data_IF_496045200958
#
_entry.id   IF_496045200958
#
_cell.length_a   1.000
_cell.length_b   1.000
_cell.length_c   1.000
_cell.angle_alpha   90.00
_cell.angle_beta   90.00
_cell.angle_gamma   90.00
#
_symmetry.space_group_name_H-M   'P 1'
#
loop_
_entity.id
_entity.type
_entity.pdbx_description
1 polymer ?
#
# COMPACT_ATOMS: atom_id res chain seq x y z
N UNK A 1 1.88 11.46 19.99
CA UNK A 1 1.85 11.65 18.86
C UNK A 1 1.45 9.60 18.15
N UNK A 2 0.47 10.08 17.14
CA UNK A 2 0.76 8.71 16.63
C UNK A 2 1.71 8.54 15.47
N UNK A 3 2.04 7.01 15.68
CA UNK A 3 2.72 7.00 14.62
C UNK A 3 2.27 5.91 13.47
N UNK A 4 2.31 5.75 12.26
CA UNK A 4 1.11 5.26 11.25
C UNK A 4 2.56 4.55 10.25
N UNK A 5 2.82 3.19 10.26
CA UNK A 5 3.68 2.37 9.21
C UNK A 5 2.88 2.58 8.03
N UNK A 6 3.67 2.67 6.74
CA UNK A 6 2.94 3.05 5.15
C UNK A 6 4.25 1.72 4.72
N UNK A 7 3.27 0.79 4.71
CA UNK A 7 4.27 -0.80 4.19
C UNK A 7 3.59 -1.10 2.82
N UNK A 8 4.34 -0.96 1.59
CA UNK A 8 3.71 -0.32 0.71
C UNK A 8 5.19 -0.68 -0.63
N UNK A 9 4.63 -0.22 -2.05
CA UNK A 9 5.67 -0.44 -3.33
C UNK A 9 5.59 1.20 -4.01
N UNK A 10 5.81 1.28 -5.13
CA UNK A 10 6.06 2.37 -6.03
C UNK A 10 5.11 3.37 -5.60
N UNK A 11 3.99 3.05 -5.81
CA UNK A 11 2.37 3.32 -5.77
C UNK A 11 2.89 4.54 -4.79
N UNK A 12 3.30 4.26 -3.65
CA UNK A 12 3.52 5.09 -2.37
C UNK A 12 4.57 5.88 -2.25
N UNK A 13 5.64 5.02 -2.68
CA UNK A 13 7.56 5.83 -2.79
C UNK A 13 7.28 6.97 -3.55
N UNK A 14 6.01 7.60 -4.34
CA UNK A 14 5.74 7.78 -5.73
C UNK A 14 7.05 7.86 -6.55
N UNK A 15 7.29 6.76 -7.48
CA UNK A 15 7.48 7.27 -8.53
C UNK A 15 6.84 7.77 -9.81
N UNK A 16 7.30 8.70 -10.03
CA UNK A 16 6.88 9.49 -11.61
C UNK A 16 6.63 9.00 -12.88
N UNK A 17 6.12 8.60 -13.48
CA UNK A 17 5.49 7.53 -14.71
C UNK A 17 6.61 7.86 -15.56
N UNK A 18 6.77 6.13 -16.06
CA UNK A 18 8.01 6.47 -17.58
C UNK A 18 9.78 7.13 -16.90
N UNK A 19 9.61 7.59 -15.65
CA UNK A 19 10.44 8.13 -15.19
C UNK A 19 11.53 6.78 -14.21
N UNK A 20 12.48 7.55 -13.79
CA UNK A 20 13.29 6.81 -12.42
C UNK A 20 13.37 8.04 -11.16
N UNK A 21 12.46 8.95 -11.39
CA UNK A 21 12.71 10.32 -10.23
C UNK A 21 11.33 9.88 -9.27
N UNK A 22 11.54 10.23 -8.27
CA UNK A 22 10.70 10.21 -7.03
C UNK A 22 10.12 11.70 -6.87
N UNK A 23 8.68 11.99 -6.64
CA UNK A 23 8.40 12.65 -6.04
C UNK A 23 8.67 12.94 -4.65
N UNK A 24 8.52 14.94 -4.38
CA UNK A 24 8.90 15.20 -2.82
C UNK A 24 7.64 14.63 -2.66
N UNK A 25 8.41 14.20 -0.73
CA UNK A 25 7.31 14.00 0.42
C UNK A 25 5.96 14.19 0.25
N UNK A 26 6.16 15.68 0.41
CA UNK A 26 4.82 16.96 0.59
C UNK A 26 3.71 17.14 -0.77
N UNK A 27 4.34 15.91 -1.74
CA UNK A 27 3.64 15.45 -3.09
C UNK A 27 3.59 14.68 -3.66
N UNK A 28 3.38 12.98 -2.30
CA UNK A 28 3.27 11.76 -2.49
C UNK A 28 2.15 11.40 -1.44
N UNK A 29 1.07 11.17 -1.42
CA UNK A 29 -0.04 10.39 -0.82
C UNK A 29 0.46 10.27 0.96
N UNK A 30 1.59 9.88 1.39
CA UNK A 30 2.14 9.57 2.21
C UNK A 30 1.90 10.88 3.11
N UNK A 31 2.89 11.85 2.89
CA UNK A 31 3.05 13.42 3.23
C UNK A 31 1.65 14.05 3.18
N UNK A 32 1.04 14.05 1.68
CA UNK A 32 -0.26 14.68 1.70
C UNK A 32 -1.17 14.31 2.80
N UNK A 33 -1.05 13.12 3.05
CA UNK A 33 -1.97 12.29 4.53
C UNK A 33 -1.27 13.38 5.65
N UNK A 34 -0.54 12.76 5.86
CA UNK A 34 0.11 13.73 6.88
C UNK A 34 0.02 15.30 7.42
N UNK A 35 0.31 15.78 6.54
CA UNK A 35 -0.33 17.42 5.91
C UNK A 35 -1.66 17.57 6.50
N UNK A 36 -2.16 16.62 5.94
CA UNK A 36 -3.93 16.90 5.99
C UNK A 36 -4.69 16.66 7.69
N UNK A 37 -4.14 15.64 8.19
CA UNK A 37 -4.09 14.95 9.39
C UNK A 37 -3.32 16.00 10.43
N UNK A 38 -2.35 16.51 10.39
CA UNK A 38 -1.79 17.75 10.80
C UNK A 38 -2.20 18.59 10.91
N UNK A 39 -3.55 18.97 10.17
CA UNK A 39 -4.39 20.46 10.00
C UNK A 39 -5.61 20.35 10.69
N UNK A 40 -5.72 18.97 11.47
CA UNK A 40 -6.90 18.71 11.81
C UNK A 40 -7.06 18.27 13.22
N UNK A 41 -5.56 18.88 13.64
CA UNK A 41 -4.86 18.80 15.08
C UNK A 41 -4.79 17.30 15.61
N UNK A 42 -4.92 16.48 14.32
CA UNK A 42 -3.93 15.27 14.67
C UNK A 42 -2.54 15.27 14.77
N UNK A 43 -1.95 14.64 16.25
CA UNK A 43 -0.48 14.16 16.52
C UNK A 43 0.24 13.05 15.64
N UNK A 44 0.86 13.60 14.18
CA UNK A 44 0.72 12.11 13.81
C UNK A 44 1.97 12.15 13.37
N UNK A 45 2.64 10.93 13.01
CA UNK A 45 3.92 10.59 12.26
C UNK A 45 4.00 9.86 11.32
N UNK A 46 4.23 10.14 9.85
CA UNK A 46 3.87 8.52 9.03
C UNK A 46 5.48 8.15 8.79
N UNK A 47 5.66 6.32 8.85
CA UNK A 47 6.92 6.33 8.51
C UNK A 47 6.94 5.54 7.07
N UNK A 48 7.35 6.02 6.16
CA UNK A 48 7.38 5.43 4.95
C UNK A 48 8.39 3.84 4.58
N UNK A 49 7.67 3.05 4.61
CA UNK A 49 8.54 1.69 4.30
C UNK A 49 7.79 1.18 2.73
N UNK A 50 8.21 1.80 1.83
CA UNK A 50 7.80 1.55 0.29
C UNK A 50 9.02 1.36 -0.54
N UNK A 51 8.89 0.07 -1.09
CA UNK A 51 10.05 -0.06 -1.93
C UNK A 51 9.47 -0.79 -3.77
N UNK A 52 9.72 -0.14 -4.01
CA UNK A 52 9.41 -0.43 -5.66
C UNK A 52 9.57 -1.80 -6.14
N UNK A 53 8.68 -2.28 -6.58
CA UNK A 53 8.76 -3.58 -6.90
C UNK A 53 8.18 -4.71 -5.92
N UNK A 54 7.95 -3.82 -4.74
CA UNK A 54 7.35 -4.96 -3.79
C UNK A 54 6.01 -5.57 -4.05
N UNK A 55 6.02 -7.27 -4.05
CA UNK A 55 4.85 -7.81 -3.99
C UNK A 55 4.00 -7.94 -2.58
N UNK A 56 3.12 -8.85 -3.00
CA UNK A 56 2.49 -9.22 -1.26
C UNK A 56 3.64 -10.47 -0.64
N UNK A 57 3.99 -11.63 -1.20
CA UNK A 57 4.01 -13.13 -0.64
C UNK A 57 5.25 -13.68 -1.19
N UNK A 58 5.29 -12.69 -3.06
CA UNK A 58 5.59 -13.42 -4.05
C UNK A 58 7.07 -12.91 -3.92
N UNK A 59 7.96 -13.79 -4.50
CA UNK A 59 9.35 -13.52 -4.68
C UNK A 59 9.64 -13.07 -6.47
N UNK A 60 10.61 -11.96 -6.36
CA UNK A 60 10.74 -11.81 -8.14
C UNK A 60 12.03 -11.99 -8.27
N UNK A 61 11.98 -12.98 -9.35
CA UNK A 61 13.27 -14.13 -9.76
C UNK A 61 14.78 -12.84 -10.40
N UNK A 62 13.95 -11.32 -10.60
CA UNK A 62 15.20 -10.81 -11.07
C UNK A 62 15.37 -9.69 -10.34
N UNK A 63 14.99 -9.50 -9.21
CA UNK A 63 15.22 -8.50 -8.18
C UNK A 63 14.89 -8.83 -6.58
N UNK A 64 15.82 -9.64 -6.07
CA UNK A 64 15.41 -10.46 -5.10
C UNK A 64 15.69 -9.63 -3.93
N UNK A 65 14.16 -10.08 -2.57
CA UNK A 65 13.66 -9.26 -2.08
C UNK A 65 12.97 -8.34 -1.85
N UNK A 66 12.17 -9.04 -3.29
CA UNK A 66 10.58 -8.13 -2.44
C UNK A 66 9.66 -9.11 -2.82
N UNK A 67 9.91 -10.32 -1.64
CA UNK A 67 8.35 -10.36 -1.27
C UNK A 67 8.54 -9.71 -0.04
N UNK A 68 6.90 -9.68 0.31
CA UNK A 68 6.82 -8.14 1.10
C UNK A 68 6.72 -9.08 2.37
N UNK A 69 6.65 -10.35 2.67
CA UNK A 69 6.33 -11.22 4.05
C UNK A 69 7.37 -11.08 4.54
N UNK A 70 8.82 -10.95 3.80
CA UNK A 70 9.75 -11.12 4.20
C UNK A 70 10.81 -10.01 5.46
N UNK A 71 10.54 -10.03 6.38
CA UNK A 71 11.18 -8.94 7.35
C UNK A 71 10.15 -7.77 7.68
N UNK A 72 8.59 -8.12 7.30
CA UNK A 72 7.92 -7.41 7.82
C UNK A 72 7.71 -7.56 9.24
N UNK A 73 7.71 -8.44 9.93
CA UNK A 73 8.17 -8.45 11.48
C UNK A 73 8.94 -8.08 11.93
N UNK A 74 10.03 -8.04 11.36
CA UNK A 74 11.54 -6.80 12.15
C UNK A 74 10.93 -5.73 11.57
N UNK A 75 9.99 -5.24 10.40
CA UNK A 75 9.53 -3.94 10.78
C UNK A 75 8.86 -2.93 11.41
N UNK A 76 7.85 -3.94 11.94
CA UNK A 76 6.65 -3.80 13.11
C UNK A 76 7.47 -3.47 14.61
N UNK A 77 8.31 -4.27 14.65
CA UNK A 77 9.14 -4.31 15.63
C UNK A 77 9.92 -3.08 15.95
N UNK A 78 11.10 -2.50 15.39
CA UNK A 78 11.54 -1.77 15.30
C UNK A 78 11.23 -0.42 15.20
N UNK A 79 10.02 -0.05 14.60
CA UNK A 79 8.86 1.13 14.58
C UNK A 79 8.36 1.20 15.41
N UNK A 80 7.71 -0.06 16.45
CA UNK A 80 6.75 -0.23 17.54
C UNK A 80 7.09 1.16 18.67
N UNK A 81 6.78 1.65 19.02
CA UNK A 81 5.26 1.12 19.28
C UNK A 81 4.41 1.92 17.83
N UNK A 82 3.46 1.14 17.16
CA UNK A 82 2.78 1.78 16.21
C UNK A 82 1.15 1.80 16.52
N UNK A 83 0.69 3.15 16.38
CA UNK A 83 -0.85 2.94 15.98
C UNK A 83 -1.42 2.34 15.29
N UNK A 84 -1.06 2.61 13.98
CA UNK A 84 -1.70 2.31 12.33
C UNK A 84 -0.39 1.18 11.79
N UNK A 85 -1.09 0.47 10.97
CA UNK A 85 -0.40 -0.09 9.91
C UNK A 85 -0.99 -0.19 8.82
N UNK A 86 -0.46 0.94 7.61
CA UNK A 86 -1.15 0.77 6.09
C UNK A 86 -0.42 -0.19 5.17
N UNK A 87 -0.89 -1.24 4.66
CA UNK A 87 -0.54 -2.32 3.28
C UNK A 87 -1.50 -1.56 2.04
N UNK A 88 -0.77 -1.00 1.88
CA UNK A 88 -1.06 -0.89 0.26
C UNK A 88 -0.18 -1.65 -0.58
N UNK A 89 -0.63 -3.34 -1.11
CA UNK A 89 0.42 -3.73 -2.27
C UNK A 89 -0.72 -4.32 -3.13
N UNK A 90 0.28 -5.00 -3.96
CA UNK A 90 -0.50 -6.13 -4.82
C UNK A 90 -0.36 -5.73 -6.34
N UNK A 91 -0.08 -4.71 -6.90
CA UNK A 91 0.25 -4.34 -7.96
C UNK A 91 1.51 -5.06 -8.59
N UNK A 92 2.61 -5.26 -7.80
CA UNK A 92 3.60 -6.46 -8.52
C UNK A 92 2.88 -7.86 -8.60
N UNK A 93 2.00 -8.33 -7.56
CA UNK A 93 1.79 -9.37 -7.84
C UNK A 93 1.57 -9.68 -9.59
N UNK A 94 0.72 -8.84 -10.24
CA UNK A 94 0.66 -9.35 -11.55
C UNK A 94 1.45 -8.57 -12.81
N UNK A 95 2.37 -8.92 -12.34
CA UNK A 95 4.01 -9.01 -13.79
C UNK A 95 3.51 -9.82 -14.16
N UNK A 96 3.84 -9.61 -15.63
CA UNK A 96 3.43 -10.74 -16.76
C UNK A 96 4.30 -11.99 -16.38
N UNK A 97 5.73 -12.07 -15.67
CA UNK A 97 5.78 -13.66 -15.68
C UNK A 97 5.30 -14.05 -14.61
N UNK A 98 4.47 -13.27 -13.85
CA UNK A 98 3.49 -14.58 -12.63
C UNK A 98 1.56 -14.55 -13.07
N UNK A 99 1.47 -15.51 -12.92
CA UNK A 99 0.38 -16.21 -13.41
C UNK A 99 -1.00 -15.69 -12.45
N UNK A 100 -0.38 -14.91 -11.27
CA UNK A 100 -0.65 -15.08 -10.43
C UNK A 100 -2.56 -14.02 -10.69
N UNK A 101 -3.90 -14.01 -9.43
CA UNK A 101 -4.70 -13.49 -10.11
C UNK A 101 -5.48 -12.52 -8.61
N UNK A 102 -6.25 -12.06 -8.57
CA UNK A 102 -6.37 -11.24 -8.02
C UNK A 102 -6.93 -11.90 -6.27
N UNK A 103 -7.38 -13.34 -6.34
CA UNK A 103 -7.39 -14.22 -5.83
C UNK A 103 -6.22 -14.95 -4.65
N UNK A 104 -5.28 -15.45 -5.57
CA UNK A 104 -3.66 -14.84 -5.24
C UNK A 104 -3.10 -13.84 -4.16
N UNK A 105 -3.25 -12.24 -5.01
CA UNK A 105 -3.20 -11.47 -3.70
C UNK A 105 -3.41 -11.23 -2.53
N UNK A 106 -4.67 -11.70 -2.26
CA UNK A 106 -5.42 -11.56 -1.42
C UNK A 106 -5.16 -12.88 -0.33
N UNK A 107 -4.74 -13.43 -0.62
CA UNK A 107 -4.00 -14.70 0.50
C UNK A 107 -2.95 -14.41 0.87
N UNK A 108 -2.15 -13.16 -0.20
CA UNK A 108 -0.92 -12.81 0.14
C UNK A 108 -1.48 -11.59 1.08
N UNK A 109 -2.00 -10.61 0.87
CA UNK A 109 -2.59 -9.68 1.80
C UNK A 109 -2.89 -10.26 3.12
N UNK A 110 -3.50 -11.41 3.35
CA UNK A 110 -4.08 -12.39 4.25
C UNK A 110 -2.55 -12.44 5.25
N UNK A 111 -1.77 -13.32 4.38
CA UNK A 111 -0.28 -13.56 5.01
C UNK A 111 0.30 -12.20 5.52
N UNK A 112 0.07 -11.12 5.29
CA UNK A 112 0.71 -10.18 5.86
C UNK A 112 0.09 -9.42 6.68
N UNK A 113 -1.27 -9.40 7.05
CA UNK A 113 -1.74 -9.53 8.02
C UNK A 113 -1.61 -10.33 8.98
N UNK A 114 -1.36 -10.95 9.56
CA UNK A 114 -1.02 -12.15 9.90
C UNK A 114 0.33 -11.71 10.76
N UNK A 115 1.13 -11.81 9.71
CA UNK A 115 2.53 -10.86 10.27
C UNK A 115 2.78 -10.02 10.85
N UNK A 116 1.90 -8.98 10.45
CA UNK A 116 1.91 -7.73 11.48
C UNK A 116 1.54 -8.27 12.80
N UNK A 117 0.01 -9.04 13.06
CA UNK A 117 -0.31 -9.01 14.05
C UNK A 117 1.01 -9.89 15.09
N UNK A 118 1.30 -10.87 14.45
CA UNK A 118 2.61 -11.83 15.34
C UNK A 118 3.85 -11.35 15.25
N UNK A 119 3.82 -9.90 14.97
CA UNK A 119 5.24 -9.11 15.16
C UNK A 119 5.70 -9.53 16.69
N UNK A 120 7.05 -9.66 16.98
CA UNK A 120 7.12 -10.00 18.79
C UNK A 120 7.88 -8.69 18.76
N UNK A 121 6.86 -7.91 19.16
CA UNK A 121 6.78 -6.36 19.71
C UNK A 121 6.98 -6.71 21.41
N UNK A 122 7.51 -5.73 21.96
CA UNK A 122 7.61 -5.69 23.26
C UNK A 122 6.82 -5.39 24.04
N UNK A 123 6.70 -6.78 24.93
CA UNK A 123 5.55 -7.06 26.29
C UNK A 123 4.99 -5.63 26.70
N UNK A 124 3.37 -5.50 26.47
CA UNK A 124 2.67 -4.12 26.87
C UNK A 124 2.21 -3.47 25.86
N UNK A 125 3.38 -3.28 24.52
CA UNK A 125 3.27 -2.87 23.56
C UNK A 125 2.12 -2.78 23.03
N UNK A 126 0.83 -1.95 22.32
CA UNK A 126 0.07 -2.31 21.72
C UNK A 126 0.13 -3.07 20.39
N UNK A 127 -0.40 -4.12 19.83
CA UNK A 127 -0.81 -4.53 18.20
C UNK A 127 -1.32 -3.52 17.68
N UNK A 128 -0.54 -2.95 16.27
CA UNK A 128 -1.43 -1.73 16.15
C UNK A 128 -2.27 -2.13 15.15
N UNK A 129 -3.62 -1.44 14.79
CA UNK A 129 -4.61 -1.28 14.37
C UNK A 129 -3.68 -1.51 12.92
N UNK A 130 -4.58 -2.06 11.73
CA UNK A 130 -4.43 -2.56 10.06
C UNK A 130 -5.40 -1.57 9.35
N UNK A 131 -4.85 -0.99 8.18
CA UNK A 131 -6.01 -0.82 6.86
C UNK A 131 -5.31 -1.32 6.08
N UNK A 132 -6.33 -1.86 5.13
CA UNK A 132 -5.75 -2.70 3.89
C UNK A 132 -6.39 -1.55 2.70
N UNK A 133 -5.49 -1.03 2.00
CA UNK A 133 -5.82 -0.13 1.07
C UNK A 133 -5.59 -1.34 -0.79
N UNK A 134 -6.65 -1.48 -1.29
CA UNK A 134 -6.42 -1.47 -2.67
C UNK A 134 -5.96 -0.55 -3.27
N UNK A 135 -4.97 -1.27 -4.12
CA UNK A 135 -4.30 -0.16 -5.07
C UNK A 135 -5.74 -0.05 -6.22
N UNK A 136 -5.33 1.69 -7.03
CA UNK A 136 -6.16 1.67 -7.93
C UNK A 136 -6.05 0.57 -9.24
N UNK A 137 -7.20 0.71 -9.98
CA UNK A 137 -7.22 -0.74 -11.20
C UNK A 137 -6.22 0.08 -11.89
N UNK A 138 -5.27 -1.12 -12.59
CA UNK A 138 -4.54 -0.58 -14.19
C UNK A 138 -5.39 -0.11 -14.90
N UNK A 139 -4.59 1.10 -15.89
CA UNK A 139 -5.18 1.21 -16.89
C UNK A 139 -4.35 0.19 -17.45
N UNK A 140 -4.64 0.49 -19.62
CA UNK A 140 -3.69 -0.15 -20.17
C UNK A 140 -2.13 0.06 -19.94
N UNK A 141 -1.37 -0.76 -20.00
CA UNK A 141 0.26 -0.14 -19.14
C UNK A 141 0.92 0.22 -20.49
N UNK A 142 1.28 1.04 -20.75
CA UNK A 142 2.51 2.00 -21.99
C UNK A 142 3.83 2.40 -21.47
N UNK A 143 4.22 2.62 -22.49
CA UNK A 143 5.83 3.04 -22.59
C UNK A 143 6.63 1.96 -21.79
N UNK A 144 8.15 2.27 -21.35
CA UNK A 144 8.87 0.96 -21.04
C UNK A 144 8.33 0.18 -20.22
N UNK A 145 7.28 0.34 -19.37
CA UNK A 145 7.03 -0.38 -18.02
C UNK A 145 6.12 -1.32 -18.64
N UNK A 146 5.20 -1.20 -19.94
CA UNK A 146 4.42 -2.18 -20.37
C UNK A 146 4.74 -3.76 -20.33
N UNK A 147 6.34 -3.96 -21.01
CA UNK A 147 6.00 -5.16 -21.13
C UNK A 147 5.74 -6.11 -19.53
N UNK A 148 6.43 -5.56 -18.62
CA UNK A 148 6.47 -5.67 -17.36
C UNK A 148 5.06 -6.34 -16.93
N UNK A 149 3.64 -5.44 -17.21
CA UNK A 149 2.53 -5.50 -16.52
C UNK A 149 1.67 -6.09 -17.92
N UNK A 150 2.17 -6.42 -19.11
CA UNK A 150 1.16 -7.03 -19.87
C UNK A 150 0.03 -8.12 -19.62
N UNK A 151 -1.16 -7.70 -19.45
CA UNK A 151 -2.31 -8.59 -18.93
C UNK A 151 -2.18 -8.62 -17.44
N UNK A 152 -2.13 -7.32 -17.32
CA UNK A 152 -2.65 -7.00 -15.49
C UNK A 152 -3.83 -6.71 -15.13
N UNK A 153 -4.49 -5.90 -16.20
CA UNK A 153 -5.71 -5.41 -16.48
C UNK A 153 -6.83 -6.60 -15.65
N UNK A 154 -6.59 -7.99 -16.84
CA UNK A 154 -7.21 -8.88 -16.66
C UNK A 154 -6.96 -10.12 -15.38
N UNK A 155 -5.63 -9.96 -14.55
CA UNK A 155 -4.98 -10.96 -13.82
C UNK A 155 -5.83 -10.31 -12.42
N UNK A 156 -5.77 -8.65 -12.51
CA UNK A 156 -6.38 -8.20 -11.19
C UNK A 156 -7.30 -7.51 -10.71
N UNK A 157 -8.61 -8.24 -12.25
CA UNK A 157 -9.28 -8.24 -11.86
C UNK A 157 -10.02 -8.69 -10.80
N UNK A 158 -11.56 -7.57 -10.45
CA UNK A 158 -11.79 -8.31 -8.88
C UNK A 158 -10.94 -7.86 -7.65
N UNK A 159 -9.65 -7.35 -7.37
CA UNK A 159 -8.54 -7.32 -6.50
C UNK A 159 -9.26 -6.44 -5.03
N UNK A 160 -9.99 -5.64 -5.74
CA UNK A 160 -10.77 -4.66 -4.33
C UNK A 160 -11.88 -5.58 -3.97
N UNK A 161 -12.25 -6.01 -4.09
CA UNK A 161 -13.54 -6.63 -3.53
C UNK A 161 -13.05 -7.89 -2.81
N UNK A 162 -11.73 -8.99 -3.31
CA UNK A 162 -10.86 -9.71 -3.02
C UNK A 162 -10.24 -9.41 -1.48
N UNK A 163 -9.51 -7.90 -1.39
CA UNK A 163 -9.28 -7.38 -0.35
C UNK A 163 -10.37 -6.96 0.50
N UNK A 164 -11.77 -6.15 0.14
CA UNK A 164 -12.04 -5.86 1.52
C UNK A 164 -13.10 -7.36 1.64
N UNK A 165 -12.42 -8.44 1.23
CA UNK A 165 -13.40 -9.58 1.95
C UNK A 165 -11.92 -10.05 2.89
N UNK A 166 -10.71 -9.57 2.13
CA UNK A 166 -9.49 -10.51 3.71
C UNK A 166 -9.38 -9.13 4.84
N UNK A 167 -9.87 -7.73 4.59
CA UNK A 167 -10.24 -7.05 5.83
C UNK A 167 -11.24 -7.49 6.29
N UNK A 168 -12.64 -7.90 6.12
CA UNK A 168 -13.92 -8.27 7.00
C UNK A 168 -13.22 -9.29 7.36
N UNK A 169 -12.52 -10.27 6.82
CA UNK A 169 -12.63 -11.88 7.90
C UNK A 169 -11.32 -11.45 9.22
N UNK A 170 -10.60 -10.54 8.78
CA UNK A 170 -9.43 -10.31 9.42
C UNK A 170 -9.72 -9.32 10.52
N UNK A 171 -11.13 -8.47 10.27
CA UNK A 171 -11.47 -7.54 11.38
C UNK A 171 -10.54 -6.34 10.77
N UNK A 172 -9.68 -5.91 9.98
CA UNK A 172 -9.50 -4.68 9.56
C UNK A 172 -10.17 -3.60 8.57
N UNK A 173 -9.32 -2.33 8.93
CA UNK A 173 -10.05 -1.54 8.12
C UNK A 173 -9.58 -1.49 6.53
N UNK A 174 -10.46 -0.90 5.81
CA UNK A 174 -10.49 -1.61 4.58
C UNK A 174 -10.66 -0.09 3.26
N UNK A 175 -9.77 0.28 2.25
CA UNK A 175 -10.17 1.44 1.61
C UNK A 175 -9.77 1.02 0.08
N UNK A 176 -10.58 1.47 -0.71
CA UNK A 176 -10.33 0.99 -2.40
C UNK A 176 -10.22 2.57 -2.88
N UNK A 177 -8.93 2.63 -3.14
CA UNK A 177 -8.34 3.77 -3.87
C UNK A 177 -8.54 4.27 -5.14
N UNK A 178 -9.25 3.33 -5.86
CA UNK A 178 -9.69 3.45 -7.05
C UNK A 178 -11.24 3.96 -7.19
N UNK A 179 -11.86 3.77 -5.99
CA UNK A 179 -12.92 5.04 -6.10
C UNK A 179 -12.30 6.18 -5.68
N UNK A 180 -11.15 7.13 -5.50
CA UNK A 180 -11.26 8.02 -5.47
C UNK A 180 -9.80 8.73 -6.42
N UNK A 181 -9.47 7.84 -6.76
CA UNK A 181 -8.48 7.92 -7.99
C UNK A 181 -7.96 6.90 -8.59
N UNK A 182 -7.27 7.14 -9.99
CA UNK A 182 -6.69 6.44 -11.34
C UNK A 182 -5.80 5.81 -11.50
N UNK A 183 -4.99 4.96 -11.60
CA UNK A 183 -3.45 5.54 -12.38
C UNK A 183 -3.54 5.99 -13.35
N UNK A 184 -2.04 6.34 -13.83
CA UNK A 184 -1.90 7.63 -14.62
C UNK A 184 -1.92 6.97 -16.37
N UNK A 185 -2.30 7.58 -16.98
CA UNK A 185 -2.76 7.84 -18.27
C UNK A 185 -1.27 7.95 -19.17
N UNK A 186 -0.17 8.02 -18.63
CA UNK A 186 1.45 7.96 -19.17
C UNK A 186 2.04 6.71 -18.60
N UNK A 187 1.43 5.75 -18.02
CA UNK A 187 2.13 4.31 -17.71
C UNK A 187 1.08 3.48 -17.79
N UNK A 188 -0.07 4.18 -17.12
CA UNK A 188 -1.25 2.50 -16.80
C UNK A 188 -0.94 2.07 -15.44
N UNK A 189 0.01 2.27 -14.61
CA UNK A 189 0.48 1.64 -13.08
C UNK A 189 0.76 2.47 -11.95
N UNK A 190 1.51 3.65 -12.22
CA UNK A 190 1.74 4.50 -11.38
C UNK A 190 0.88 5.51 -11.37
N UNK A 191 1.41 6.72 -9.98
CA UNK A 191 -0.01 7.98 -9.80
C UNK A 191 1.36 9.04 -10.13
N UNK A 192 0.44 9.57 -10.42
CA UNK A 192 0.93 11.58 -11.09
C UNK A 192 0.62 12.18 -9.83
N UNK A 193 1.56 13.23 -9.43
CA UNK A 193 0.94 13.87 -8.40
C UNK A 193 -0.64 14.51 -8.33
N UNK A 194 -1.45 14.78 -8.81
CA UNK A 194 -2.68 15.15 -8.73
C UNK A 194 -3.30 13.97 -7.88
N UNK A 195 -2.89 12.57 -8.60
CA UNK A 195 -3.62 11.22 -8.29
C UNK A 195 -3.06 11.39 -6.46
N UNK A 196 -1.87 11.47 -6.13
CA UNK A 196 -1.38 11.18 -5.09
C UNK A 196 -2.17 11.95 -3.73
N UNK A 197 -2.59 13.47 -4.32
CA UNK A 197 -3.00 14.29 -3.65
C UNK A 197 -4.39 13.74 -3.37
N UNK A 198 -4.84 13.60 -4.32
CA UNK A 198 -6.66 12.68 -4.06
C UNK A 198 -6.31 11.71 -2.75
N UNK A 199 -6.01 10.89 -3.69
CA UNK A 199 -5.32 10.01 -2.61
C UNK A 199 -5.25 9.87 -1.06
N UNK A 200 -4.43 10.71 -0.79
CA UNK A 200 -3.78 11.08 0.57
C UNK A 200 -4.84 12.17 0.95
N UNK A 201 -5.81 13.29 0.50
CA UNK A 201 -6.63 14.09 1.17
C UNK A 201 -7.83 12.91 1.38
N UNK A 202 -7.88 12.00 1.05
CA UNK A 202 -9.07 10.76 1.17
C UNK A 202 -8.64 10.02 2.22
N UNK A 203 -7.19 9.31 2.00
CA UNK A 203 -6.84 8.80 3.30
C UNK A 203 -6.65 9.20 4.53
N UNK A 204 -6.85 10.57 4.26
CA UNK A 204 -6.68 10.81 5.81
C UNK A 204 -7.93 11.05 6.33
N UNK A 205 -8.90 11.18 5.69
CA UNK A 205 -9.97 11.32 6.29
C UNK A 205 -10.95 9.89 6.69
N UNK A 206 -10.39 8.60 6.53
CA UNK A 206 -10.58 7.60 6.83
C UNK A 206 -9.95 7.05 7.73
N UNK A 207 -8.05 7.58 8.08
CA UNK A 207 -7.66 7.21 9.20
C UNK A 207 -7.66 8.32 10.75
N UNK A 208 -8.26 9.40 10.18
CA UNK A 208 -8.61 10.54 11.16
C UNK A 208 -9.83 9.76 11.98
N UNK A 209 -10.76 8.59 11.50
CA UNK A 209 -11.74 8.58 11.83
C UNK A 209 -11.39 6.63 12.67
N UNK A 210 -10.26 6.22 12.23
CA UNK A 210 -9.49 5.09 12.72
C UNK A 210 -8.64 5.52 13.80
N UNK A 211 -8.00 6.75 14.21
CA UNK A 211 -7.63 7.39 15.47
C UNK A 211 -8.33 7.97 16.37
N UNK A 212 -9.45 8.40 16.05
CA UNK A 212 -10.25 9.57 16.94
C UNK A 212 -11.55 7.94 17.52
N UNK A 213 -12.29 7.13 16.85
CA UNK A 213 -13.16 6.17 17.19
C UNK A 213 -12.60 4.98 18.44
N UNK A 214 -10.96 5.35 18.89
CA UNK A 214 -10.78 3.99 19.85
C UNK A 214 -10.63 5.06 21.26
#
# INVERSE_FOLDING_TARGET
MHQILIYADSLSWGLIPNTRERLPFAARWPGVMEAELLQRGLSVRVIEDCLNGRRTVFEDPFKPGRNGLNGLEQRIEINSPLRLVILMLGTNDFQSMHPHNAWHSAQGMAALVDAVRRAPIEPGMPVPELLIVAPPAFQKPEGPIAPKFHGAEDKSAGLAAAYEAVARECGCGFFDAGKVTSTSSVDGVHLDAEQHRALGRALAQTVARLLEGT
#
